data_IF_189342878070
#
_entry.id   IF_189342878070
#
_cell.length_a   1.000
_cell.length_b   1.000
_cell.length_c   1.000
_cell.angle_alpha   90.00
_cell.angle_beta   90.00
_cell.angle_gamma   90.00
#
_symmetry.space_group_name_H-M   'P 1'
#
loop_
_entity.id
_entity.type
_entity.pdbx_description
1 polymer ?
#
# COMPACT_ATOMS: atom_id res chain seq x y z
N UNK A 1 17.02 18.04 -30.85
CA UNK A 1 18.25 16.74 -30.01
C UNK A 1 16.64 16.35 -28.97
N UNK A 2 16.91 15.20 -28.77
CA UNK A 2 15.94 14.31 -28.11
C UNK A 2 15.72 14.55 -27.14
N UNK A 3 14.58 14.55 -26.18
CA UNK A 3 14.31 14.76 -24.80
C UNK A 3 13.06 13.95 -24.78
N UNK A 4 12.36 13.24 -25.82
CA UNK A 4 11.42 12.50 -25.48
C UNK A 4 11.60 11.02 -24.65
N UNK A 5 12.43 11.04 -23.58
CA UNK A 5 12.88 10.32 -22.91
C UNK A 5 11.81 9.95 -21.54
N UNK A 6 11.37 8.40 -21.70
CA UNK A 6 10.37 8.16 -20.85
C UNK A 6 10.70 8.72 -19.62
N UNK A 7 10.53 9.25 -18.69
CA UNK A 7 10.69 9.86 -17.32
C UNK A 7 10.10 8.25 -17.10
N UNK A 8 10.88 8.12 -15.51
CA UNK A 8 10.99 6.81 -15.09
C UNK A 8 9.27 6.62 -14.38
N UNK A 9 8.87 5.70 -14.03
CA UNK A 9 8.04 5.84 -13.20
C UNK A 9 8.46 6.15 -11.37
N UNK A 10 7.40 7.12 -10.86
CA UNK A 10 7.85 7.61 -10.00
C UNK A 10 7.82 6.62 -9.24
N UNK A 11 9.24 6.52 -8.24
CA UNK A 11 9.36 5.52 -7.55
C UNK A 11 8.33 5.04 -6.20
N UNK A 12 8.02 3.61 -6.29
CA UNK A 12 7.26 3.57 -5.05
C UNK A 12 7.04 4.09 -3.38
N UNK A 13 6.13 4.69 -3.13
CA UNK A 13 6.03 5.29 -1.73
C UNK A 13 6.47 4.51 -0.81
N UNK A 14 8.03 4.56 -0.28
CA UNK A 14 7.76 3.85 1.13
C UNK A 14 7.90 4.28 2.06
N UNK A 15 7.74 3.43 3.26
CA UNK A 15 7.26 3.90 4.63
C UNK A 15 8.74 4.38 5.29
N UNK A 16 8.86 5.74 5.58
CA UNK A 16 10.47 6.07 6.10
C UNK A 16 10.92 6.73 5.40
N UNK A 17 10.61 6.59 4.56
CA UNK A 17 11.43 7.83 3.43
C UNK A 17 11.49 9.01 3.96
N UNK A 18 12.77 9.91 2.96
CA UNK A 18 12.74 11.56 4.20
C UNK A 18 11.60 12.06 3.26
N UNK A 19 10.84 13.23 3.90
CA UNK A 19 9.66 14.02 3.82
C UNK A 19 10.27 15.48 4.08
N UNK A 20 11.31 15.59 3.64
CA UNK A 20 11.78 17.06 4.26
C UNK A 20 12.01 18.07 3.18
N UNK A 21 11.49 17.75 1.71
CA UNK A 21 11.71 18.08 0.43
C UNK A 21 9.91 18.19 -0.01
N UNK A 22 9.14 17.52 0.67
CA UNK A 22 7.95 17.45 0.08
C UNK A 22 6.72 18.89 0.23
N UNK A 23 5.88 19.53 -0.11
CA UNK A 23 4.73 19.90 -0.10
C UNK A 23 4.01 19.74 1.06
N UNK A 24 3.04 20.25 1.16
CA UNK A 24 1.83 20.16 1.76
C UNK A 24 0.96 19.09 1.41
N UNK A 25 0.55 19.21 0.23
CA UNK A 25 -0.11 18.53 -1.06
C UNK A 25 0.83 17.35 -1.02
N UNK A 26 1.76 17.52 -1.15
CA UNK A 26 2.62 16.17 -1.29
C UNK A 26 2.58 15.14 -0.33
N UNK A 27 2.51 15.52 0.91
CA UNK A 27 2.53 15.00 1.96
C UNK A 27 0.94 14.45 2.39
N UNK A 28 0.05 15.57 2.12
CA UNK A 28 -2.13 14.96 1.81
C UNK A 28 -2.07 13.31 0.61
N UNK A 29 -1.61 13.69 -0.05
CA UNK A 29 -1.43 12.95 -1.16
C UNK A 29 -0.88 11.39 -0.58
N UNK A 30 0.33 11.18 -0.17
CA UNK A 30 1.54 10.58 0.36
C UNK A 30 0.50 9.64 1.01
N UNK A 31 -0.15 10.38 2.29
CA UNK A 31 -0.64 9.91 3.73
C UNK A 31 -2.12 9.40 2.81
N UNK A 32 -2.77 10.20 1.79
CA UNK A 32 -4.16 9.09 1.41
C UNK A 32 -3.35 7.88 0.89
N UNK A 33 -2.88 7.50 -0.19
CA UNK A 33 -2.20 6.34 -0.48
C UNK A 33 -2.01 5.50 0.40
N UNK A 34 -0.82 5.69 1.39
CA UNK A 34 -0.45 4.64 2.51
C UNK A 34 -1.53 4.18 3.56
N UNK A 35 -3.15 5.55 3.71
CA UNK A 35 -3.92 4.97 4.38
C UNK A 35 -4.93 4.01 3.76
N UNK A 36 -4.96 3.98 2.12
CA UNK A 36 -5.94 3.47 1.36
C UNK A 36 -5.19 1.81 1.35
N UNK A 37 -3.51 1.60 1.55
CA UNK A 37 -2.63 0.65 1.06
C UNK A 37 -3.32 -0.08 2.69
N UNK A 38 -3.06 0.57 3.69
CA UNK A 38 -3.40 -0.18 5.40
C UNK A 38 -4.89 -0.91 5.29
N UNK A 39 -6.25 0.08 4.67
CA UNK A 39 -7.11 -0.58 4.45
C UNK A 39 -7.35 -1.91 3.46
N UNK A 40 -6.44 -1.75 2.52
CA UNK A 40 -6.16 -2.90 1.42
C UNK A 40 -5.55 -4.03 2.21
N UNK A 41 -5.11 -4.00 3.24
CA UNK A 41 -4.02 -4.67 3.78
C UNK A 41 -5.23 -5.52 4.99
N UNK A 42 -5.36 -4.57 5.83
CA UNK A 42 -6.55 -5.12 6.39
C UNK A 42 -7.81 -6.13 5.81
N UNK A 43 -8.13 -5.90 4.72
CA UNK A 43 -8.95 -6.33 4.03
C UNK A 43 -8.28 -7.44 4.07
N UNK A 44 -7.31 -7.95 3.21
CA UNK A 44 -6.67 -9.11 2.69
C UNK A 44 -6.30 -10.13 4.07
N UNK A 45 -6.61 -9.41 5.24
CA UNK A 45 -5.78 -10.22 6.42
C UNK A 45 -6.76 -10.51 7.21
N UNK A 46 -8.02 -9.96 7.26
CA UNK A 46 -10.08 -10.30 7.43
C UNK A 46 -10.16 -12.00 6.39
N UNK A 47 -9.90 -11.61 4.89
CA UNK A 47 -10.02 -12.75 4.10
C UNK A 47 -9.33 -14.10 4.60
N UNK A 48 -7.81 -13.58 5.09
CA UNK A 48 -6.59 -14.84 4.89
C UNK A 48 -7.19 -15.70 6.73
N UNK A 49 -8.08 -15.04 7.66
CA UNK A 49 -8.45 -15.30 8.69
C UNK A 49 -9.41 -15.78 8.49
N UNK A 50 -10.38 -15.35 7.92
CA UNK A 50 -11.66 -16.52 7.86
C UNK A 50 -11.56 -17.54 7.21
N UNK A 51 -10.81 -17.82 5.95
CA UNK A 51 -10.16 -19.08 5.81
C UNK A 51 -9.69 -20.05 6.26
N UNK A 52 -8.53 -19.46 6.91
CA UNK A 52 -7.55 -20.43 8.05
C UNK A 52 -9.06 -20.54 9.02
N UNK A 53 -9.74 -19.96 9.67
CA UNK A 53 -10.98 -20.57 10.76
C UNK A 53 -11.91 -21.53 10.02
N UNK A 54 -12.29 -21.46 8.88
CA UNK A 54 -13.47 -22.11 8.06
C UNK A 54 -12.12 -23.64 7.69
N UNK A 55 -11.44 -23.69 7.93
CA UNK A 55 -10.02 -24.73 7.39
C UNK A 55 -10.24 -25.54 8.93
N UNK A 56 -9.51 -24.86 9.97
CA UNK A 56 -9.32 -25.27 11.54
C UNK A 56 -10.73 -25.74 12.04
N UNK A 57 -12.10 -25.61 11.75
CA UNK A 57 -13.51 -25.87 12.04
C UNK A 57 -13.85 -27.15 11.02
N UNK A 58 -13.16 -26.98 9.94
CA UNK A 58 -13.41 -28.27 8.89
C UNK A 58 -12.73 -29.43 9.35
N UNK A 59 -11.10 -29.28 9.77
CA UNK A 59 -10.40 -30.00 10.27
C UNK A 59 -10.45 -30.49 11.85
N UNK A 60 -11.38 -30.00 12.89
CA UNK A 60 -11.83 -30.75 14.00
C UNK A 60 -13.09 -31.35 13.95
N UNK A 61 -13.44 -32.18 12.87
CA UNK A 61 -14.45 -32.88 12.73
C UNK A 61 -13.92 -34.46 12.74
#
# INVERSE_FOLDING_TARGET
>A
MDDDRPTPPPSPIQPGADVSRLSEDELLERIALLKAEIVRLEGALAAKKASRSAADAFFKR
#
